data_IF_266547077879
#
_entry.id   IF_266547077879
#
_cell.length_a   1.000
_cell.length_b   1.000
_cell.length_c   1.000
_cell.angle_alpha   90.00
_cell.angle_beta   90.00
_cell.angle_gamma   90.00
#
_symmetry.space_group_name_H-M   'P 1'
#
loop_
_entity.id
_entity.type
_entity.pdbx_description
1 polymer ?
#
# COMPACT_ATOMS: atom_id res chain seq x y z
N UNK A 1 7.89 3.37 -3.64
CA UNK A 1 6.26 3.47 -2.47
C UNK A 1 5.91 4.50 -2.82
N UNK A 2 6.32 5.56 -3.21
CA UNK A 2 5.07 6.90 -3.46
C UNK A 2 4.53 6.65 -4.79
N UNK A 3 5.24 6.00 -5.96
CA UNK A 3 4.45 6.01 -7.09
C UNK A 3 3.25 4.24 -6.93
N UNK A 4 3.93 4.04 -6.48
CA UNK A 4 3.19 2.46 -6.20
C UNK A 4 1.95 2.84 -5.14
N UNK A 5 1.88 3.21 -4.71
CA UNK A 5 0.42 3.74 -3.24
C UNK A 5 -0.31 4.67 -4.34
N UNK A 6 0.42 5.39 -5.17
CA UNK A 6 -0.85 6.36 -6.42
C UNK A 6 -1.60 5.68 -7.01
N UNK A 7 -0.40 4.63 -7.64
CA UNK A 7 -0.51 3.33 -8.75
C UNK A 7 -2.08 2.45 -8.08
N UNK A 8 -2.11 2.12 -6.96
CA UNK A 8 -2.95 1.25 -6.21
C UNK A 8 -4.19 2.07 -5.92
N UNK A 9 -3.92 3.81 -6.15
CA UNK A 9 -5.21 4.68 -5.50
C UNK A 9 -6.33 4.28 -7.34
N UNK A 10 -5.25 4.23 -8.15
CA UNK A 10 -5.69 4.69 -9.86
C UNK A 10 -6.72 3.21 -9.59
N UNK A 11 -6.18 1.85 -9.28
CA UNK A 11 -6.82 0.76 -9.25
C UNK A 11 -8.27 0.58 -7.84
N UNK A 12 -8.34 1.26 -7.12
CA UNK A 12 -9.27 1.96 -6.26
C UNK A 12 -10.36 2.58 -6.91
N UNK A 13 -10.00 3.17 -7.10
CA UNK A 13 -10.53 4.30 -8.01
C UNK A 13 -11.50 3.35 -9.22
N UNK A 14 -10.49 2.94 -10.11
CA UNK A 14 -11.21 2.25 -11.12
C UNK A 14 -12.60 0.64 -10.69
N UNK A 15 -11.88 0.03 -9.53
CA UNK A 15 -12.61 -0.38 -8.86
C UNK A 15 -14.16 0.30 -8.45
N UNK A 16 -14.02 1.26 -7.90
CA UNK A 16 -15.52 2.44 -7.45
C UNK A 16 -16.55 2.69 -8.36
N UNK A 17 -15.68 2.58 -9.69
CA UNK A 17 -16.55 2.98 -11.11
C UNK A 17 -17.31 1.41 -11.55
N UNK A 18 -16.74 0.48 -11.28
CA UNK A 18 -17.53 -0.79 -11.39
C UNK A 18 -18.21 -1.17 -10.47
N UNK A 19 -17.97 -1.10 -8.70
CA UNK A 19 -18.84 -1.54 -7.76
C UNK A 19 -18.79 -0.03 -7.04
N UNK A 20 -19.86 0.57 -6.80
CA UNK A 20 -19.91 1.32 -5.91
C UNK A 20 -19.75 1.30 -4.50
N UNK A 21 -20.14 0.39 -4.25
CA UNK A 21 -20.36 -0.20 -2.55
C UNK A 21 -19.11 -1.36 -2.48
N UNK A 22 -17.60 -0.87 -3.15
CA UNK A 22 -16.55 -1.93 -2.74
C UNK A 22 -15.76 -1.44 -1.49
N UNK A 23 -15.73 -0.07 -0.99
CA UNK A 23 -15.14 0.46 0.30
C UNK A 23 -16.04 1.18 1.04
N UNK A 24 -15.91 1.23 1.42
CA UNK A 24 -16.75 1.49 2.97
C UNK A 24 -16.17 3.12 3.76
N UNK A 25 -16.57 4.18 3.07
CA UNK A 25 -15.75 5.36 4.26
C UNK A 25 -16.35 5.82 5.64
N UNK A 26 -15.64 6.11 6.62
CA UNK A 26 -16.46 6.43 7.90
C UNK A 26 -16.90 7.99 7.96
N UNK A 27 -16.36 8.86 7.12
CA UNK A 27 -17.17 10.36 6.75
C UNK A 27 -17.65 10.17 5.85
N UNK A 28 -18.93 10.84 5.99
CA UNK A 28 -20.19 11.33 4.95
C UNK A 28 -19.45 11.51 3.31
N UNK A 29 -18.12 11.82 3.10
CA UNK A 29 -17.70 12.58 2.09
C UNK A 29 -17.28 11.64 0.92
N UNK A 30 -17.98 11.49 0.18
CA UNK A 30 -17.72 10.19 -0.84
C UNK A 30 -16.37 10.06 -1.63
N UNK A 31 -15.91 9.55 -0.95
CA UNK A 31 -14.20 9.13 -1.42
C UNK A 31 -13.22 9.82 -2.68
N UNK A 32 -12.62 10.94 -1.97
CA UNK A 32 -11.92 11.88 -2.51
C UNK A 32 -10.69 10.82 -3.46
N UNK A 33 -10.21 11.12 -4.89
CA UNK A 33 -9.15 10.52 -4.58
C UNK A 33 -7.73 10.64 -3.66
N UNK A 34 -7.81 11.86 -3.17
CA UNK A 34 -6.94 11.68 -1.73
C UNK A 34 -7.23 11.04 -0.89
N UNK A 35 -8.45 10.19 -0.71
CA UNK A 35 -9.13 9.41 0.38
C UNK A 35 -8.80 7.80 -0.15
N UNK A 36 -8.26 7.43 -1.20
CA UNK A 36 -8.10 6.40 -2.13
C UNK A 36 -5.88 6.40 -2.03
N UNK A 37 -5.57 7.50 -2.25
CA UNK A 37 -3.82 7.86 -2.11
C UNK A 37 -3.89 7.20 -0.71
N UNK A 38 -5.12 8.06 0.67
CA UNK A 38 -4.38 8.24 2.20
C UNK A 38 -4.29 6.19 2.62
N UNK A 39 -5.53 5.42 2.11
CA UNK A 39 -6.10 4.38 1.95
C UNK A 39 -4.68 3.31 1.44
N UNK A 40 -4.33 3.85 0.16
CA UNK A 40 -2.93 3.02 -0.28
C UNK A 40 -1.72 3.22 0.68
N UNK A 41 -1.05 4.51 0.80
CA UNK A 41 -0.35 4.43 2.22
C UNK A 41 -0.35 4.03 3.35
N UNK A 42 -1.63 4.28 4.28
CA UNK A 42 -1.94 3.29 5.43
C UNK A 42 -1.98 1.69 5.09
N UNK A 43 -2.22 1.00 3.84
CA UNK A 43 -2.00 -0.14 3.72
C UNK A 43 -0.92 -1.22 3.43
N UNK A 44 0.22 -0.15 2.61
CA UNK A 44 1.28 -0.22 2.41
C UNK A 44 2.51 -0.70 3.59
N UNK A 45 2.25 0.46 4.18
CA UNK A 45 2.62 0.91 5.42
C UNK A 45 2.20 0.10 6.96
N UNK A 46 0.84 -1.03 6.27
CA UNK A 46 0.74 -1.73 7.61
C UNK A 46 0.16 -1.18 8.78
N UNK A 47 -0.50 0.22 8.76
CA UNK A 47 -0.98 0.99 9.45
C UNK A 47 -2.73 1.04 10.27
N UNK A 48 -3.33 0.67 8.82
CA UNK A 48 -4.78 0.34 8.93
C UNK A 48 -5.83 1.08 10.02
N UNK A 49 -5.89 2.12 9.98
CA UNK A 49 -6.32 3.57 10.79
C UNK A 49 -7.89 2.55 10.93
N UNK A 50 -8.47 2.18 10.05
CA UNK A 50 -9.94 1.40 9.94
C UNK A 50 -10.91 2.11 9.41
N UNK A 51 -11.08 3.83 9.21
CA UNK A 51 -11.20 4.83 8.77
C UNK A 51 -11.89 4.25 7.41
N UNK A 52 -11.49 3.53 6.12
CA UNK A 52 -11.48 3.20 5.08
C UNK A 52 -11.50 1.78 5.03
N UNK A 53 -12.63 1.26 4.89
CA UNK A 53 -12.38 -0.50 4.93
C UNK A 53 -12.84 -0.68 3.38
N UNK A 54 -12.36 -1.54 2.33
CA UNK A 54 -12.65 -2.37 1.72
C UNK A 54 -13.64 -3.63 2.42
N UNK A 55 -14.83 -3.57 1.73
CA UNK A 55 -15.75 -4.74 1.71
C UNK A 55 -16.22 -5.61 0.46
N UNK A 56 -15.70 -5.34 -0.61
CA UNK A 56 -16.28 -6.82 -1.68
C UNK A 56 -14.98 -7.28 -1.42
N UNK A 57 -15.16 -8.23 -1.79
CA UNK A 57 -13.84 -9.53 -1.89
C UNK A 57 -13.12 -8.99 -2.77
N UNK A 58 -13.40 -8.49 -4.17
CA UNK A 58 -11.70 -7.37 -4.84
C UNK A 58 -11.65 -6.87 -4.14
N UNK A 59 -11.94 -5.62 -3.48
CA UNK A 59 -11.35 -4.65 -2.79
C UNK A 59 -10.67 -5.47 -1.91
N UNK A 60 -10.91 -6.32 -0.85
CA UNK A 60 -9.59 -7.10 -0.03
C UNK A 60 -8.57 -7.48 -0.51
N UNK A 61 -8.59 -8.58 -1.76
CA UNK A 61 -7.74 -9.21 -2.45
C UNK A 61 -7.07 -8.27 -3.10
N UNK A 62 -7.05 -7.19 -3.42
CA UNK A 62 -6.59 -5.84 -3.47
C UNK A 62 -5.90 -5.23 -2.39
N UNK A 63 -6.42 -5.26 -1.57
CA UNK A 63 -5.58 -4.51 -0.45
C UNK A 63 -5.14 -5.91 0.02
N UNK A 64 -4.87 -7.02 -0.01
CA UNK A 64 -3.42 -7.77 0.08
C UNK A 64 -2.60 -7.82 -0.49
N UNK A 65 -2.66 -7.87 -1.82
CA UNK A 65 -1.74 -7.85 -2.74
C UNK A 65 -1.16 -6.68 -2.60
N UNK A 66 -1.19 -5.50 -2.19
CA UNK A 66 -0.94 -4.08 -2.12
C UNK A 66 0.20 -3.92 -0.80
N UNK A 67 -0.43 -4.97 0.59
CA UNK A 67 -0.02 -4.95 1.53
C UNK A 67 1.58 -5.38 1.28
N UNK A 68 1.19 -6.81 0.19
CA UNK A 68 2.38 -7.74 0.07
C UNK A 68 3.83 -6.75 -1.18
N UNK A 69 2.88 -6.30 -1.98
CA UNK A 69 3.87 -5.44 -2.45
C UNK A 69 4.48 -4.44 -1.86
N UNK A 70 3.65 -3.43 -0.88
CA UNK A 70 4.29 -2.58 -0.19
C UNK A 70 6.00 -2.98 0.27
N UNK A 71 5.66 -4.15 1.21
CA UNK A 71 6.84 -4.79 2.05
C UNK A 71 8.19 -5.11 1.27
N UNK A 72 8.15 -5.03 -0.03
CA UNK A 72 9.23 -5.88 -0.84
C UNK A 72 9.73 -4.59 -1.35
N UNK A 73 9.75 -3.14 -0.85
CA UNK A 73 11.01 -2.13 -1.51
C UNK A 73 11.60 -2.24 0.06
N UNK A 74 11.22 -1.91 1.18
CA UNK A 74 11.95 -2.44 2.18
C UNK A 74 12.44 -3.31 2.54
N UNK A 75 12.43 -4.43 2.24
CA UNK A 75 13.01 -5.52 2.12
C UNK A 75 14.15 -5.26 1.34
N UNK A 76 14.25 -5.20 0.04
CA UNK A 76 15.11 -5.38 -0.83
C UNK A 76 16.31 -3.49 -0.78
N UNK A 77 15.88 -2.77 0.30
CA UNK A 77 16.17 -1.51 0.28
C UNK A 77 17.53 -2.36 1.75
N UNK A 78 16.44 -2.73 3.00
CA UNK A 78 17.57 -3.30 3.85
C UNK A 78 18.77 -4.54 3.57
N UNK A 79 18.26 -5.59 3.18
CA UNK A 79 19.04 -6.32 2.21
C UNK A 79 20.54 -5.80 1.53
N UNK A 80 19.68 -4.55 0.92
CA UNK A 80 20.99 -3.86 -0.31
C UNK A 80 21.91 -3.01 1.14
N UNK A 81 21.79 -2.29 1.77
CA UNK A 81 22.21 -1.85 3.03
C UNK A 81 23.06 -2.85 4.19
N UNK A 82 22.34 -3.92 4.61
CA UNK A 82 23.35 -4.74 5.07
C UNK A 82 24.44 -5.48 4.44
N UNK A 83 24.26 -5.91 3.03
CA UNK A 83 24.96 -6.41 2.31
C UNK A 83 25.96 -5.64 1.73
N UNK A 84 25.93 -4.08 2.05
CA UNK A 84 27.25 -3.50 1.67
C UNK A 84 27.73 -3.07 2.99
N UNK A 85 27.57 -3.40 4.15
CA UNK A 85 27.93 -3.15 5.54
C UNK A 85 29.00 -4.56 5.85
N UNK A 86 28.49 -5.50 5.02
CA UNK A 86 29.26 -6.73 5.45
C UNK A 86 30.34 -7.06 4.38
N UNK A 87 30.35 -6.18 3.11
CA UNK A 87 31.09 -5.96 2.30
C UNK A 87 32.12 -5.10 2.88
N UNK A 88 32.08 -4.25 3.60
CA UNK A 88 33.15 -3.35 4.10
C UNK A 88 33.79 -3.73 5.22
N UNK A 89 33.01 -4.12 5.84
CA UNK A 89 33.80 -5.54 7.00
C UNK A 89 34.45 -6.23 6.78
N UNK A 90 34.68 -6.99 5.67
CA UNK A 90 35.75 -7.81 5.13
C UNK A 90 37.10 -7.49 4.82
N UNK A 91 37.11 -6.21 4.79
CA UNK A 91 38.20 -5.72 4.26
C UNK A 91 39.44 -5.22 5.20
N UNK A 92 39.72 -5.68 6.64
CA UNK A 92 40.33 -5.31 7.54
C UNK A 92 40.66 -6.25 8.58
N UNK A 93 40.58 -7.54 7.69
CA UNK A 93 41.37 -9.05 8.38
C UNK A 93 42.34 -9.09 7.21
#
# INVERSE_FOLDING_TARGET
YFLSGVFWSYLYQTLLLFYADAILFSEHVVGAFSDLIYFSFITMTTLGYGDIMPISRMAKNMAVLEAVWGQTYLAVLVARLVGLHLSGSGRFD
#
